data_IF_289750104731
#
_entry.id   IF_289750104731
#
_cell.length_a   1.000
_cell.length_b   1.000
_cell.length_c   1.000
_cell.angle_alpha   90.00
_cell.angle_beta   90.00
_cell.angle_gamma   90.00
#
_symmetry.space_group_name_H-M   'P 1'
#
loop_
_entity.id
_entity.type
_entity.pdbx_description
1 polymer ?
#
# COMPACT_ATOMS: atom_id res chain seq x y z
N UNK A 1 1.19 -9.89 -12.23
CA UNK A 1 1.40 -9.12 -10.39
C UNK A 1 0.26 -7.87 -10.90
N UNK A 2 -0.99 -8.45 -10.76
CA UNK A 2 -2.51 -7.30 -11.03
C UNK A 2 -2.08 -5.90 -10.71
N UNK A 3 -1.92 -5.68 -9.07
CA UNK A 3 -2.25 -4.58 -8.62
C UNK A 3 -1.38 -3.22 -8.94
N UNK A 4 -0.11 -3.95 -9.21
CA UNK A 4 1.02 -3.30 -9.28
C UNK A 4 0.84 -2.76 -11.53
N UNK A 5 0.37 -3.45 -12.16
CA UNK A 5 -0.23 -2.96 -13.01
C UNK A 5 -1.41 -1.85 -13.41
N UNK A 6 -1.97 -2.11 -12.11
CA UNK A 6 -3.54 -1.02 -11.95
C UNK A 6 -2.81 0.28 -11.35
N UNK A 7 -2.04 0.01 -10.43
CA UNK A 7 -1.20 1.64 -10.00
C UNK A 7 -0.50 1.69 -11.36
N UNK A 8 0.54 1.37 -12.00
CA UNK A 8 1.02 1.95 -12.92
C UNK A 8 0.65 2.18 -14.05
N UNK A 9 -0.49 1.54 -14.64
CA UNK A 9 -1.22 2.39 -15.82
C UNK A 9 -1.71 4.03 -15.02
N UNK A 10 -2.71 3.99 -13.55
CA UNK A 10 -2.81 4.78 -13.20
C UNK A 10 -1.96 5.93 -13.31
N UNK A 11 -0.55 5.71 -12.68
CA UNK A 11 0.42 6.53 -12.37
C UNK A 11 0.76 6.98 -14.22
N UNK A 12 1.11 6.41 -15.07
CA UNK A 12 0.77 6.57 -16.16
C UNK A 12 0.00 7.50 -17.21
N UNK A 13 -1.29 7.83 -16.80
CA UNK A 13 -2.00 9.15 -16.63
C UNK A 13 -1.88 10.62 -16.25
N UNK A 14 -1.05 10.36 -15.69
CA UNK A 14 -0.44 11.10 -14.47
C UNK A 14 1.19 12.01 -15.09
N UNK A 15 1.59 11.04 -15.92
CA UNK A 15 2.54 11.21 -16.47
C UNK A 15 4.33 11.11 -15.11
N UNK A 16 3.46 10.04 -14.63
CA UNK A 16 4.12 9.50 -13.72
C UNK A 16 5.14 8.27 -14.38
N UNK A 17 6.05 8.47 -13.38
CA UNK A 17 7.32 7.04 -13.72
C UNK A 17 6.22 5.80 -13.28
N UNK A 18 6.79 4.38 -13.54
CA UNK A 18 6.31 3.18 -13.47
C UNK A 18 6.95 2.68 -11.81
N UNK A 19 6.17 2.34 -11.08
CA UNK A 19 7.06 1.51 -9.95
C UNK A 19 7.62 0.38 -10.35
N UNK A 20 8.49 -0.38 -9.60
CA UNK A 20 8.93 -1.57 -10.40
C UNK A 20 9.24 -2.15 -8.78
N UNK A 21 8.41 -3.42 -9.09
CA UNK A 21 8.81 -4.73 -7.71
C UNK A 21 9.80 -4.95 -7.39
N UNK A 22 9.80 -4.79 -6.24
CA UNK A 22 10.99 -5.18 -5.11
C UNK A 22 10.88 -6.13 -3.82
N UNK A 23 11.24 -6.99 -4.47
CA UNK A 23 10.66 -8.20 -3.62
C UNK A 23 11.08 -8.21 -2.16
N UNK A 24 11.82 -7.74 -1.37
CA UNK A 24 12.29 -7.39 -0.56
C UNK A 24 11.00 -6.41 0.58
N UNK A 25 10.01 -5.34 -0.45
CA UNK A 25 8.72 -5.11 0.41
C UNK A 25 7.50 -5.80 -0.42
N UNK A 26 7.98 -6.58 -1.16
CA UNK A 26 6.62 -7.35 -1.47
C UNK A 26 6.49 -8.52 0.04
N UNK A 27 7.28 -8.98 0.16
CA UNK A 27 7.86 -10.44 1.36
C UNK A 27 6.97 -9.67 2.43
N UNK A 28 7.58 -8.51 2.68
CA UNK A 28 7.11 -7.51 3.75
C UNK A 28 5.49 -7.53 4.07
N UNK A 29 4.77 -6.62 2.96
CA UNK A 29 3.48 -6.45 2.63
C UNK A 29 3.05 -7.85 3.48
N UNK A 30 3.09 -8.57 2.33
CA UNK A 30 2.50 -10.08 2.78
C UNK A 30 2.35 -10.84 4.34
N UNK A 31 3.81 -10.53 4.68
CA UNK A 31 3.97 -11.10 6.22
C UNK A 31 2.77 -10.08 7.12
N UNK A 32 2.61 -9.06 6.91
CA UNK A 32 2.04 -7.70 7.63
C UNK A 32 0.52 -8.08 7.34
N UNK A 33 -0.21 -8.46 5.87
CA UNK A 33 -1.49 -9.15 5.59
C UNK A 33 -1.78 -10.07 6.63
N UNK A 34 -0.56 -11.08 6.20
CA UNK A 34 -0.84 -13.00 7.41
C UNK A 34 -1.03 -12.23 9.05
N UNK A 35 -0.32 -11.21 9.52
CA UNK A 35 0.45 -11.00 10.50
C UNK A 35 -1.33 -10.29 11.22
N UNK A 36 -1.72 -9.26 10.69
CA UNK A 36 -3.28 -8.34 10.53
C UNK A 36 -4.42 -9.45 10.70
N UNK A 37 -4.37 -10.45 9.82
CA UNK A 37 -5.37 -11.28 9.73
C UNK A 37 -5.74 -12.06 10.74
N UNK A 38 -4.40 -12.95 11.13
CA UNK A 38 -4.19 -13.66 11.99
C UNK A 38 -4.41 -13.40 13.63
N UNK A 39 -4.25 -12.12 13.74
CA UNK A 39 -4.12 -11.45 15.18
C UNK A 39 -5.31 -10.51 15.39
N UNK A 40 -6.33 -10.31 14.52
CA UNK A 40 -7.72 -10.05 14.46
C UNK A 40 -7.42 -8.12 14.28
N UNK A 41 -6.14 -7.66 14.09
CA UNK A 41 -6.85 -5.98 13.83
C UNK A 41 -5.78 -5.58 13.04
N UNK A 42 -6.28 -4.53 12.18
CA UNK A 42 -5.88 -3.88 11.19
C UNK A 42 -5.25 -2.47 11.71
N UNK A 43 -3.88 -2.02 11.49
CA UNK A 43 -2.98 -0.99 11.68
C UNK A 43 -1.78 -1.00 11.15
N UNK A 44 -1.35 0.21 10.94
CA UNK A 44 0.46 0.76 10.32
C UNK A 44 1.31 -0.25 11.57
N UNK A 45 0.79 -0.15 12.63
CA UNK A 45 1.49 -0.57 14.09
C UNK A 45 1.27 -1.95 14.67
N UNK A 46 2.02 -2.97 15.33
CA UNK A 46 1.54 -4.02 16.31
C UNK A 46 0.22 -3.50 17.33
N UNK A 47 -0.30 -4.28 17.71
CA UNK A 47 -1.52 -3.81 18.89
C UNK A 47 0.07 -3.64 20.11
N UNK A 48 -0.69 -2.51 20.99
CA UNK A 48 -0.14 -2.22 22.09
C UNK A 48 1.48 -2.04 21.85
N UNK A 49 2.03 -1.26 20.51
CA UNK A 49 3.55 -1.25 20.08
C UNK A 49 3.46 0.17 19.55
N UNK A 50 4.61 1.17 19.47
CA UNK A 50 4.48 2.00 18.53
C UNK A 50 5.68 1.58 17.04
N UNK A 51 6.07 0.14 17.27
CA UNK A 51 6.89 -0.35 16.50
C UNK A 51 6.08 -0.28 14.79
N UNK A 52 6.51 0.08 13.65
CA UNK A 52 5.60 -0.29 12.67
C UNK A 52 5.74 -1.35 12.41
N UNK A 53 5.00 -2.39 11.33
CA UNK A 53 4.78 -3.40 10.64
C UNK A 53 5.95 -3.03 9.38
N UNK A 54 5.81 -2.46 8.80
CA UNK A 54 6.77 -2.17 7.50
C UNK A 54 7.71 -1.48 7.77
N UNK A 55 8.18 -0.60 6.80
CA UNK A 55 8.97 0.32 6.36
C UNK A 55 8.29 1.87 7.40
N UNK A 56 8.92 1.89 8.54
CA UNK A 56 9.32 3.16 9.49
C UNK A 56 8.29 4.28 9.49
N UNK A 57 7.59 4.57 10.06
CA UNK A 57 6.67 5.65 10.02
C UNK A 57 6.29 6.87 9.39
N UNK A 58 5.01 6.06 8.37
CA UNK A 58 4.67 6.46 7.55
C UNK A 58 3.83 7.62 7.77
N UNK A 59 4.86 9.12 7.96
CA UNK A 59 4.17 10.36 7.94
C UNK A 59 4.74 11.29 7.18
N UNK A 60 5.18 10.72 5.97
CA UNK A 60 4.98 12.18 4.94
C UNK A 60 4.94 12.00 3.59
N UNK A 61 3.99 12.22 2.97
CA UNK A 61 3.19 11.53 1.91
C UNK A 61 4.05 11.91 0.67
N UNK A 62 4.97 12.99 0.35
CA UNK A 62 6.34 13.03 -0.87
C UNK A 62 6.83 13.84 -0.35
N UNK A 63 8.41 13.27 -0.18
CA UNK A 63 9.97 13.85 -0.29
C UNK A 63 10.95 12.77 -0.15
N UNK A 64 10.44 11.46 -0.63
CA UNK A 64 11.43 10.45 -0.88
C UNK A 64 10.90 9.69 0.35
N UNK A 65 10.59 9.66 0.97
CA UNK A 65 10.28 8.62 2.38
C UNK A 65 8.82 7.42 1.61
N UNK A 66 9.14 6.05 2.60
CA UNK A 66 8.85 4.78 2.00
C UNK A 66 6.77 5.48 2.49
N UNK A 67 5.78 4.87 1.84
CA UNK A 67 4.37 4.64 1.71
C UNK A 67 3.63 3.60 2.25
N UNK A 68 2.87 3.20 2.74
CA UNK A 68 1.90 1.91 3.38
C UNK A 68 0.73 2.53 3.02
N UNK A 69 -0.22 1.61 2.07
CA UNK A 69 -1.55 1.78 1.81
C UNK A 69 -2.53 0.56 2.39
N UNK A 70 -2.60 0.57 3.05
CA UNK A 70 -3.41 -0.99 3.88
C UNK A 70 -5.29 -0.57 3.56
N UNK A 71 -5.46 -2.19 3.15
CA UNK A 71 -6.99 -1.78 3.12
C UNK A 71 -7.61 -2.99 3.33
N UNK A 72 -8.36 -3.21 3.75
CA UNK A 72 -9.65 -4.47 4.55
C UNK A 72 -10.50 -4.01 3.75
N UNK A 73 -11.32 -5.79 3.22
CA UNK A 73 -12.14 -5.83 2.62
C UNK A 73 -13.41 -6.53 2.75
N UNK A 74 -14.33 -6.09 3.00
CA UNK A 74 -15.56 -7.39 3.41
C UNK A 74 -16.78 -7.38 2.67
N UNK A 75 -17.49 -8.42 2.24
CA UNK A 75 -17.19 -9.72 2.18
C UNK A 75 -16.29 -10.18 1.70
N UNK A 76 -15.70 -11.42 1.61
CA UNK A 76 -14.70 -11.93 0.91
C UNK A 76 -14.38 -12.17 -0.81
N UNK A 77 -15.64 -11.58 -1.18
CA UNK A 77 -15.88 -11.49 -2.38
C UNK A 77 -15.27 -10.35 -3.18
N UNK A 78 -14.95 -9.41 -2.10
CA UNK A 78 -14.34 -8.33 -2.38
C UNK A 78 -12.73 -8.02 -2.14
N UNK A 79 -12.39 -9.39 -2.18
CA UNK A 79 -10.74 -9.96 -2.08
C UNK A 79 -10.19 -9.72 -3.14
N UNK A 80 -10.15 -8.44 -3.83
CA UNK A 80 -9.63 -8.74 -5.15
C UNK A 80 -8.40 -7.23 -5.17
N UNK A 81 -8.06 -7.62 -6.32
CA UNK A 81 -6.64 -6.30 -6.41
C UNK A 81 -7.32 -5.16 -6.99
N UNK A 82 -8.45 -5.43 -7.76
CA UNK A 82 -9.42 -4.16 -8.40
C UNK A 82 -10.09 -3.22 -7.39
N UNK A 83 -10.81 -4.17 -6.13
CA UNK A 83 -11.16 -3.13 -5.21
C UNK A 83 -10.12 -2.61 -4.67
N UNK A 84 -9.11 -3.23 -3.92
CA UNK A 84 -7.98 -2.72 -3.37
C UNK A 84 -7.87 -1.19 -4.01
N UNK A 85 -7.19 -1.20 -5.54
CA UNK A 85 -7.09 -0.02 -6.23
C UNK A 85 -7.69 1.05 -6.30
N UNK A 86 -9.18 0.63 -6.45
CA UNK A 86 -10.22 1.77 -6.86
C UNK A 86 -10.73 2.52 -4.98
N UNK A 87 -10.37 1.37 -3.51
CA UNK A 87 -10.48 2.03 -2.50
C UNK A 87 -9.58 3.22 -2.37
N UNK A 88 -8.17 2.31 -2.69
CA UNK A 88 -7.17 3.35 -2.24
C UNK A 88 -6.87 4.68 -3.52
N UNK A 89 -7.66 4.51 -4.34
CA UNK A 89 -7.51 6.01 -5.08
C UNK A 89 -8.38 6.82 -5.37
N UNK A 90 -9.87 6.08 -4.46
CA UNK A 90 -11.49 7.08 -3.78
C UNK A 90 -10.40 8.09 -2.28
N UNK A 91 -9.39 7.33 -1.93
CA UNK A 91 -8.86 7.87 -0.58
C UNK A 91 -7.96 8.94 -0.65
N UNK A 92 -7.77 9.93 -0.82
CA UNK A 92 -7.20 11.40 -0.52
C UNK A 92 -5.51 11.28 -0.32
N UNK A 93 -5.63 10.62 1.31
CA UNK A 93 -3.89 10.22 1.56
C UNK A 93 -3.49 8.89 0.71
N UNK A 94 -4.24 8.35 0.51
CA UNK A 94 -3.33 6.67 -0.34
C UNK A 94 -3.50 7.22 -1.98
N UNK A 95 -4.31 7.78 -2.27
CA UNK A 95 -4.25 8.55 -3.87
C UNK A 95 -3.01 9.12 -4.01
N UNK A 96 -2.51 9.87 -2.52
CA UNK A 96 -1.41 10.96 -2.72
C UNK A 96 0.05 10.23 -3.05
N UNK A 97 0.06 8.88 -1.59
CA UNK A 97 0.98 7.75 -1.99
C UNK A 97 1.26 7.33 -3.16
N UNK A 98 0.70 6.69 -4.00
CA UNK A 98 0.32 6.04 -5.11
C UNK A 98 0.85 7.15 -6.18
N UNK A 99 0.47 8.63 -5.92
CA UNK A 99 1.06 9.62 -7.21
C UNK A 99 2.37 10.28 -6.64
N UNK A 100 2.66 9.81 -5.96
CA UNK A 100 3.92 10.75 -5.33
C UNK A 100 5.08 10.55 -6.44
N UNK A 101 6.05 11.31 -7.14
CA UNK A 101 6.76 11.52 -8.10
C UNK A 101 8.39 10.98 -8.01
N UNK A 102 8.27 11.00 -6.14
CA UNK A 102 9.80 10.10 -5.94
C UNK A 102 10.01 8.91 -5.75
N UNK A 103 8.97 7.71 -5.74
CA UNK A 103 9.22 6.19 -5.13
C UNK A 103 9.44 6.13 -6.72
N UNK A 104 10.70 5.35 -6.55
CA UNK A 104 11.32 4.36 -7.81
C UNK A 104 11.02 3.03 -7.74
N UNK A 105 10.20 2.42 -6.12
CA UNK A 105 10.21 0.93 -6.03
C UNK A 105 8.78 1.01 -5.11
#
# INVERSE_FOLDING_TARGET
>A
MEILELINYARSKENLKPLKMYEPLNRTAQWMANDMKENNYFSHYKPDTTIPHGLLKAMAVCRGAAAENLVQTSPPSLHTSRVAFNTWMQSPPHRQSIMCRTPTR
#
